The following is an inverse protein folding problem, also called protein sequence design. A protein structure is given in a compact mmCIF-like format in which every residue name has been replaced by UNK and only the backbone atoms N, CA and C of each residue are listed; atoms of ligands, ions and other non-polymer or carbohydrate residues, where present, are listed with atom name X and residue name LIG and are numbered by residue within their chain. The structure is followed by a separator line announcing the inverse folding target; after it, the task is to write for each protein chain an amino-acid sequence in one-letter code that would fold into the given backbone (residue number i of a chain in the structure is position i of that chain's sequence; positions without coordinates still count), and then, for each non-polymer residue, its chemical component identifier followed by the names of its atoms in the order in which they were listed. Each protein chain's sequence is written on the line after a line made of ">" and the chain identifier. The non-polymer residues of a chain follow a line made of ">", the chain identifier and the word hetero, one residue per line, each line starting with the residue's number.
data_IF_346798217673
#
_entry.id   IF_346798217673
#
_cell.length_a   1.000
_cell.length_b   1.000
_cell.length_c   1.000
_cell.angle_alpha   90.00
_cell.angle_beta   90.00
_cell.angle_gamma   90.00
#
_symmetry.space_group_name_H-M   'P 1'
#
loop_
_entity.id
_entity.type
_entity.pdbx_description
1 polymer ?
#
# COMPACT_ATOMS: atom_id res chain seq x y z
N UNK A 1 6.82 -6.92 -16.24
CA UNK A 1 5.65 -5.63 -15.81
C UNK A 1 5.88 -4.53 -15.11
N UNK A 2 5.88 -3.28 -15.26
CA UNK A 2 6.06 -2.08 -13.86
C UNK A 2 4.94 -1.98 -13.78
N UNK A 3 4.75 -2.07 -12.43
CA UNK A 3 3.39 -1.80 -11.65
C UNK A 3 4.11 -0.73 -9.88
N UNK A 4 3.61 0.07 -10.09
CA UNK A 4 2.97 1.29 -9.03
C UNK A 4 2.25 0.79 -7.68
N UNK A 5 2.43 0.41 -6.67
CA UNK A 5 2.02 0.00 -5.66
C UNK A 5 1.90 1.32 -4.26
N UNK A 6 1.05 1.59 -4.39
CA UNK A 6 0.42 3.34 -3.02
C UNK A 6 -0.15 2.56 -2.51
N UNK A 7 0.68 3.12 -1.33
CA UNK A 7 0.08 2.43 -0.01
C UNK A 7 0.90 1.08 0.69
N UNK A 8 2.01 1.27 -0.41
CA UNK A 8 3.01 -0.51 -0.70
C UNK A 8 3.26 -0.90 0.78
N UNK A 9 3.60 0.08 1.43
CA UNK A 9 4.02 -0.22 2.93
C UNK A 9 3.34 -0.51 3.88
N UNK A 10 1.75 -0.59 3.64
CA UNK A 10 1.09 -0.81 4.34
C UNK A 10 0.59 -2.41 4.31
N UNK A 11 -0.70 -3.16 5.56
CA UNK A 11 -0.64 -4.52 5.08
C UNK A 11 -1.08 -5.17 3.98
N UNK A 12 -2.00 -4.77 3.28
CA UNK A 12 -2.73 -5.06 2.02
C UNK A 12 -1.65 -4.72 0.74
N UNK A 13 -0.69 -3.72 0.91
CA UNK A 13 0.02 -3.33 -0.12
C UNK A 13 1.47 -3.78 -0.28
N UNK A 14 1.79 -4.33 1.11
CA UNK A 14 3.30 -5.29 1.06
C UNK A 14 3.29 -6.38 0.62
N UNK A 15 1.66 -7.35 0.84
CA UNK A 15 1.97 -8.43 0.71
C UNK A 15 1.81 -8.55 -1.26
N UNK A 16 1.38 -7.04 -1.82
CA UNK A 16 0.81 -7.53 -3.40
C UNK A 16 2.91 -7.18 -3.45
N UNK A 17 3.05 -6.05 -3.28
CA UNK A 17 4.66 -6.03 -3.53
C UNK A 17 4.97 -6.93 -3.35
N UNK A 18 5.56 -8.17 -2.16
CA UNK A 18 5.75 -9.61 -1.76
C UNK A 18 6.15 -10.03 -3.12
N UNK A 19 4.23 -10.54 -3.91
CA UNK A 19 4.28 -11.49 -4.70
C UNK A 19 4.38 -11.02 -6.38
N UNK A 20 4.74 -9.66 -6.52
CA UNK A 20 4.74 -9.25 -7.85
C UNK A 20 6.50 -9.30 -7.59
N UNK A 21 7.35 -8.57 -6.68
CA UNK A 21 8.43 -8.85 -6.33
C UNK A 21 8.80 -10.76 -6.05
N UNK A 22 8.55 -11.31 -6.20
CA UNK A 22 8.45 -12.73 -6.10
C UNK A 22 7.99 -13.34 -8.13
N UNK A 23 7.72 -12.75 -8.89
CA UNK A 23 7.21 -13.12 -9.87
C UNK A 23 8.04 -12.08 -10.74
N UNK A 24 8.59 -11.64 -10.59
CA UNK A 24 10.16 -11.06 -10.86
C UNK A 24 9.72 -9.64 -11.74
N UNK A 25 8.36 -9.07 -11.15
CA UNK A 25 8.56 -7.79 -12.34
C UNK A 25 9.10 -6.36 -11.66
N UNK A 26 8.99 -5.22 -11.96
CA UNK A 26 9.62 -4.43 -11.10
C UNK A 26 8.71 -3.78 -10.60
N UNK A 27 8.60 -3.13 -9.75
CA UNK A 27 7.85 -2.90 -8.72
C UNK A 27 8.24 -1.15 -8.14
N UNK A 28 7.66 -0.65 -7.98
CA UNK A 28 8.07 0.58 -7.09
C UNK A 28 6.71 1.18 -6.39
N UNK A 29 7.07 1.40 -5.13
CA UNK A 29 6.34 2.02 -4.00
C UNK A 29 6.12 3.23 -3.86
N UNK A 30 4.99 3.73 -3.65
CA UNK A 30 4.86 5.26 -3.37
C UNK A 30 4.14 5.45 -1.82
N UNK A 31 4.61 5.42 -0.81
CA UNK A 31 4.20 5.63 0.97
C UNK A 31 5.08 6.56 1.22
N UNK A 32 3.87 7.80 2.36
CA UNK A 32 4.32 8.18 2.66
C UNK A 32 4.86 7.89 4.74
N UNK A 33 4.84 6.79 4.95
CA UNK A 33 4.99 5.99 6.39
C UNK A 33 4.53 6.31 6.99
N UNK A 34 2.23 7.23 6.79
CA UNK A 34 2.04 7.86 7.72
C UNK A 34 1.24 6.61 8.82
N UNK A 35 0.98 5.18 8.24
CA UNK A 35 0.42 4.51 8.71
C UNK A 35 1.30 3.13 8.25
N UNK A 36 1.95 2.82 7.08
CA UNK A 36 2.97 1.98 6.45
C UNK A 36 4.13 1.81 7.23
N UNK A 37 4.77 0.76 7.66
CA UNK A 37 5.69 0.36 8.34
C UNK A 37 7.15 -0.11 7.04
N UNK A 38 8.16 0.47 7.32
CA UNK A 38 9.44 -0.04 6.56
C UNK A 38 9.48 -1.36 7.12
N UNK A 39 9.06 -2.49 8.02
CA UNK A 39 9.61 -3.76 8.64
C UNK A 39 8.72 -4.29 7.55
N UNK A 40 7.78 -4.16 6.62
CA UNK A 40 6.84 -4.88 6.10
C UNK A 40 7.32 -5.09 4.71
N UNK A 41 8.54 -3.89 4.49
CA UNK A 41 9.10 -4.38 3.17
C UNK A 41 10.78 -4.45 2.84
N UNK A 42 10.98 -4.49 4.48
CA UNK A 42 12.49 -4.88 5.08
C UNK A 42 12.95 -6.47 3.81
N UNK A 43 12.36 -7.23 3.99
CA UNK A 43 12.77 -8.26 3.46
C UNK A 43 12.89 -8.88 2.10
N UNK A 44 12.45 -7.18 0.77
CA UNK A 44 12.79 -7.34 -0.20
C UNK A 44 13.33 -5.96 -1.02
N UNK A 45 13.58 -5.32 0.59
CA UNK A 45 13.97 -3.83 -0.09
C UNK A 45 15.17 -3.77 -1.43
N UNK A 46 15.55 -4.40 -1.26
CA UNK A 46 16.91 -4.28 -2.00
C UNK A 46 16.20 -4.71 -3.63
N UNK A 47 14.92 -4.97 -3.96
CA UNK A 47 14.19 -5.02 -5.04
C UNK A 47 13.22 -4.72 -5.48
N UNK A 48 13.29 -3.45 -4.96
CA UNK A 48 11.84 -2.49 -5.35
C UNK A 48 12.42 -1.04 -5.09
N UNK A 49 11.70 -0.22 -6.09
CA UNK A 49 11.84 1.34 -6.08
C UNK A 49 11.41 2.48 -5.35
N UNK A 50 11.43 1.96 -3.81
CA UNK A 50 10.89 2.47 -2.89
C UNK A 50 10.51 3.99 -2.99
N UNK A 51 9.47 5.39 -3.36
CA UNK A 51 9.26 6.39 -3.29
C UNK A 51 9.06 6.90 -1.70
N UNK A 52 9.47 7.44 -1.25
CA UNK A 52 8.79 8.17 -0.10
C UNK A 52 7.83 9.40 -0.24
N UNK A 53 6.52 9.51 0.17
CA UNK A 53 5.68 10.93 -0.70
C UNK A 53 4.74 10.15 -0.62
N UNK A 54 3.93 11.51 -0.57
CA UNK A 54 2.19 11.47 -0.42
C UNK A 54 1.65 11.39 -1.91
N UNK A 55 0.43 10.24 -1.74
CA UNK A 55 -0.28 10.31 -2.94
C UNK A 55 -1.55 11.59 -3.64
N UNK A 56 -1.45 12.33 -2.13
CA UNK A 56 -2.34 13.51 -2.50
C UNK A 56 -1.18 14.49 -2.85
N UNK A 57 -0.24 14.59 -2.99
CA UNK A 57 0.83 15.23 -4.13
C UNK A 57 1.13 15.09 -5.43
N UNK A 58 0.67 16.16 -6.00
CA UNK A 58 0.73 15.75 -7.25
C UNK A 58 2.00 15.87 -7.81
N UNK A 59 3.13 16.03 -7.61
CA UNK A 59 4.35 15.73 -8.21
C UNK A 59 4.86 14.96 -7.56
N UNK A 60 4.95 14.16 -6.68
CA UNK A 60 4.95 12.76 -5.75
C UNK A 60 4.39 11.87 -6.85
N UNK A 61 3.08 11.92 -6.82
CA UNK A 61 2.29 11.26 -7.89
C UNK A 61 3.10 11.21 -9.55
N UNK A 62 3.27 12.24 -10.20
CA UNK A 62 3.70 12.22 -11.43
C UNK A 62 4.97 11.52 -11.24
N UNK A 63 5.92 12.00 -10.45
CA UNK A 63 7.51 11.04 -10.34
C UNK A 63 6.85 9.50 -10.26
N UNK A 64 5.87 9.15 -9.28
CA UNK A 64 5.76 7.73 -8.82
C UNK A 64 5.41 6.87 -10.40
N UNK A 65 4.32 7.39 -11.33
CA UNK A 65 3.55 7.12 -12.09
C UNK A 65 4.75 6.85 -13.84
N UNK A 66 5.99 7.65 -13.66
CA UNK A 66 6.81 7.43 -15.26
C UNK A 66 7.14 6.37 -15.31
N UNK A 67 7.03 5.59 -16.36
CA UNK A 67 7.62 4.80 -16.74
C UNK A 67 6.61 3.52 -16.68
N UNK A 68 5.67 3.34 -15.86
CA UNK A 68 5.01 2.50 -15.14
C UNK A 68 3.42 1.86 -16.38
N UNK A 69 3.33 0.67 -15.83
CA UNK A 69 2.30 -0.23 -16.81
C UNK A 69 0.96 -0.21 -16.14
N UNK A 70 1.52 -0.31 -14.75
CA UNK A 70 0.14 -0.59 -13.90
C UNK A 70 -0.28 0.11 -12.74
N UNK A 71 -1.03 0.17 -12.17
CA UNK A 71 -1.05 1.07 -10.71
C UNK A 71 -2.23 0.03 -9.82
N UNK A 72 -1.64 -0.56 -8.42
CA UNK A 72 -2.07 -1.01 -7.41
C UNK A 72 -2.39 -0.14 -6.33
N UNK A 73 -3.54 0.94 -6.41
CA UNK A 73 -4.19 1.56 -5.26
C UNK A 73 -4.11 1.30 -4.09
N UNK A 74 -3.54 1.10 -3.50
CA UNK A 74 -3.79 0.72 -1.46
C UNK A 74 -3.47 1.79 -0.81
N UNK A 75 -3.13 2.96 -1.09
CA UNK A 75 -3.14 3.79 -0.20
C UNK A 75 -4.51 4.79 0.60
N UNK A 76 -4.32 3.92 1.81
CA UNK A 76 -5.92 4.29 2.54
C UNK A 76 -5.23 5.06 3.92
N UNK A 77 -6.65 5.68 4.78
CA UNK A 77 -5.96 6.04 6.22
C UNK A 77 -7.22 6.30 6.62
N UNK A 78 -7.50 5.26 7.94
CA UNK A 78 -8.68 5.12 8.81
C UNK A 78 -9.66 3.95 7.94
N UNK A 79 -9.36 3.09 8.81
CA UNK A 79 -10.91 2.06 8.60
C UNK A 79 -11.39 1.93 10.24
N UNK A 80 -12.37 2.84 10.69
CA UNK A 80 -12.71 2.69 11.84
C UNK A 80 -14.37 1.51 11.92
N UNK A 81 -13.92 0.39 12.42
CA UNK A 81 -15.13 -0.56 12.30
C UNK A 81 -16.03 -0.31 13.83
N UNK A 82 -16.89 0.49 13.02
CA UNK A 82 -17.97 0.79 14.56
C UNK A 82 -19.08 -0.40 14.90
N UNK A 83 -18.47 -1.35 15.29
CA UNK A 83 -19.29 -2.59 15.64
C UNK A 83 -20.18 -1.75 16.69
N UNK A 84 -21.21 -1.78 16.54
CA UNK A 84 -22.48 -1.45 17.56
C UNK A 84 -22.97 -2.84 18.07
N UNK A 85 -23.37 -3.18 19.94
CA UNK A 85 -23.74 -4.40 20.13
C UNK A 85 -25.28 -3.89 19.63
N UNK A 86 -25.95 -4.96 18.73
CA UNK A 86 -27.44 -4.90 18.55
C UNK A 86 -27.70 -5.05 20.08
N UNK A 87 -28.47 -4.69 20.73
CA UNK A 87 -29.22 -4.79 22.20
C UNK A 87 -29.88 -6.33 21.89
N UNK A 88 -29.85 -7.19 22.42
CA UNK A 88 -30.49 -8.62 22.70
C UNK A 88 -31.73 -8.63 22.36
N UNK A 89 -32.46 -8.90 22.14
CA UNK A 89 -34.17 -9.84 22.22
C UNK A 89 -33.66 -9.92 23.93
N UNK A 90 -34.86 -9.61 24.60
CA UNK A 90 -35.00 -9.75 25.79
C UNK A 90 -36.09 -11.49 25.16
N UNK A 91 -35.34 -12.55 25.21
CA UNK A 91 -36.07 -13.76 25.49
C UNK A 91 -36.51 -13.99 27.15
N UNK A 92 -37.73 -13.80 27.04
CA UNK A 92 -38.79 -13.99 27.84
C UNK A 92 -38.83 -15.33 28.16
#
# INVERSE_FOLDING_TARGET
>A
MKYLVTGGAGFIGSNIVRELVKRGDYVRVLDNMAAGKEENLAPFADKIDLQKGDIRNVEDVKKAVEGIDHVLHHAASGMSLKVSRIPSLQVK
#
